data_IF_358357242118
#
_entry.id   IF_358357242118
#
_cell.length_a   1.000
_cell.length_b   1.000
_cell.length_c   1.000
_cell.angle_alpha   90.00
_cell.angle_beta   90.00
_cell.angle_gamma   90.00
#
_symmetry.space_group_name_H-M   'P 1'
#
loop_
_entity.id
_entity.type
_entity.pdbx_description
1 polymer ?
#
# COMPACT_ATOMS: atom_id res chain seq x y z
N UNK A 1 6.83 -0.92 16.96
CA UNK A 1 6.46 -2.69 16.16
C UNK A 1 7.90 -2.75 14.90
N UNK A 2 8.09 -4.07 15.50
CA UNK A 2 9.17 -4.37 14.20
C UNK A 2 8.49 -4.31 12.87
N UNK A 3 9.21 -4.40 11.62
CA UNK A 3 8.32 -4.26 10.66
C UNK A 3 7.97 -5.74 10.01
N UNK A 4 8.85 -6.69 10.48
CA UNK A 4 8.60 -8.00 10.32
C UNK A 4 7.19 -8.30 11.03
N UNK A 5 7.23 -8.14 12.27
CA UNK A 5 5.87 -8.47 13.26
C UNK A 5 4.87 -7.87 12.73
N UNK A 6 5.27 -6.36 12.19
CA UNK A 6 3.66 -5.25 11.45
C UNK A 6 3.59 -6.38 10.26
N UNK A 7 4.19 -6.69 9.30
CA UNK A 7 3.56 -7.19 7.87
C UNK A 7 2.95 -8.54 8.27
N UNK A 8 2.76 -9.50 9.30
CA UNK A 8 2.80 -10.51 9.41
C UNK A 8 1.43 -10.37 10.08
N UNK A 9 1.06 -9.42 11.21
CA UNK A 9 -0.27 -9.25 11.86
C UNK A 9 -1.18 -8.43 10.80
N UNK A 10 -0.30 -7.35 9.41
CA UNK A 10 -1.26 -6.36 8.34
C UNK A 10 -1.78 -7.95 8.02
N UNK A 11 -1.23 -8.99 7.50
CA UNK A 11 -1.49 -9.70 6.52
C UNK A 11 -2.59 -10.46 7.17
N UNK A 12 -2.87 -11.10 8.77
CA UNK A 12 -3.68 -11.71 9.69
C UNK A 12 -4.76 -10.82 9.35
N UNK A 13 -4.76 -9.21 9.45
CA UNK A 13 -5.80 -8.60 9.84
C UNK A 13 -6.44 -7.92 8.27
N UNK A 14 -5.39 -7.81 7.23
CA UNK A 14 -5.90 -7.57 6.04
C UNK A 14 -6.08 -8.31 4.68
N UNK A 15 -5.47 -9.25 5.10
CA UNK A 15 -4.86 -10.27 3.67
C UNK A 15 -5.95 -11.08 2.93
N UNK A 16 -7.26 -10.63 3.59
CA UNK A 16 -8.64 -10.88 2.87
C UNK A 16 -9.72 -10.33 2.62
N UNK A 17 -9.63 -8.67 3.41
CA UNK A 17 -10.47 -7.83 3.22
C UNK A 17 -9.94 -7.03 2.57
N UNK A 18 -8.75 -6.26 2.56
CA UNK A 18 -8.61 -5.92 1.57
C UNK A 18 -7.62 -5.89 0.36
N UNK A 19 -8.07 -5.47 -0.61
CA UNK A 19 -7.89 -5.99 -2.08
C UNK A 19 -6.26 -5.28 -2.71
N UNK A 20 -5.55 -4.45 -1.84
CA UNK A 20 -4.50 -3.67 -2.27
C UNK A 20 -3.34 -4.35 -1.28
N UNK A 21 -4.14 -5.22 -0.40
CA UNK A 21 -2.93 -5.65 0.39
C UNK A 21 -1.32 -6.29 0.12
N UNK A 22 -1.75 -6.84 -0.88
CA UNK A 22 -1.00 -7.92 -1.64
C UNK A 22 -0.03 -6.97 -2.17
N UNK A 23 0.28 -5.84 -2.88
CA UNK A 23 0.45 -4.81 -3.23
C UNK A 23 1.14 -3.72 -2.41
N UNK A 24 0.75 -3.76 -1.09
CA UNK A 24 0.87 -3.02 0.15
C UNK A 24 1.84 -3.83 1.00
N UNK A 25 2.30 -5.50 0.60
CA UNK A 25 2.53 -5.92 1.68
C UNK A 25 4.44 -5.97 0.50
N UNK A 26 4.04 -6.00 -0.77
CA UNK A 26 5.31 -5.77 -1.46
C UNK A 26 6.31 -4.83 -1.43
N UNK A 27 5.22 -3.22 -1.36
CA UNK A 27 5.91 -2.03 -1.05
C UNK A 27 6.33 -1.86 0.53
N UNK A 28 5.83 -2.44 1.43
CA UNK A 28 6.29 -3.06 2.94
C UNK A 28 8.12 -3.64 2.40
N UNK A 29 7.95 -4.18 1.66
CA UNK A 29 9.16 -5.16 1.57
C UNK A 29 10.74 -4.30 0.39
N UNK A 30 9.96 -3.26 -0.37
CA UNK A 30 11.39 -2.16 -0.94
C UNK A 30 11.29 -1.24 0.25
N UNK A 31 10.59 -0.91 0.89
CA UNK A 31 10.45 0.11 2.30
C UNK A 31 11.76 -0.36 3.16
N UNK A 32 12.41 0.62 3.22
CA UNK A 32 13.61 0.59 4.53
C UNK A 32 13.38 1.08 5.65
N UNK A 33 12.20 1.35 6.11
CA UNK A 33 11.10 1.19 7.26
C UNK A 33 11.62 -0.31 7.75
N UNK A 34 12.40 0.14 9.45
CA UNK A 34 12.36 -0.90 10.51
C UNK A 34 11.58 -1.26 11.31
N UNK A 35 10.58 -0.35 11.70
CA UNK A 35 9.59 -0.11 12.60
C UNK A 35 8.67 0.79 12.46
N UNK A 36 7.13 0.05 12.72
CA UNK A 36 5.77 0.48 12.16
C UNK A 36 5.64 1.21 13.53
N UNK A 37 5.56 2.32 13.95
CA UNK A 37 4.75 3.13 15.17
C UNK A 37 3.69 2.89 15.21
N UNK A 38 2.29 3.26 16.37
CA UNK A 38 1.36 3.18 16.05
C UNK A 38 0.24 3.78 15.26
N UNK A 39 0.86 5.18 15.23
CA UNK A 39 0.50 6.41 14.27
C UNK A 39 0.11 5.94 12.38
N UNK A 40 1.14 5.59 12.46
CA UNK A 40 1.42 4.64 10.58
C UNK A 40 0.78 3.33 10.70
N UNK A 41 0.51 2.40 12.12
CA UNK A 41 -0.36 1.44 11.82
C UNK A 41 -2.04 1.69 11.98
N UNK A 42 -2.52 2.69 12.63
CA UNK A 42 -3.93 3.25 12.60
C UNK A 42 -3.83 3.99 11.33
N UNK A 43 -3.39 4.58 10.81
CA UNK A 43 -3.31 5.51 9.86
C UNK A 43 -3.26 4.17 8.57
N UNK A 44 -2.61 2.92 8.10
CA UNK A 44 -2.42 2.05 7.71
C UNK A 44 -4.40 1.07 7.50
N UNK A 45 -4.41 1.28 8.17
CA UNK A 45 -5.63 0.70 8.94
C UNK A 45 -7.18 1.82 8.30
N UNK A 46 -6.87 3.05 8.76
CA UNK A 46 -7.88 3.53 8.30
C UNK A 46 -7.78 3.68 7.13
N UNK A 47 -6.63 4.11 5.97
CA UNK A 47 -6.55 3.88 4.37
C UNK A 47 -7.57 3.09 4.24
N UNK A 48 -6.61 1.95 4.80
CA UNK A 48 -7.40 0.52 4.08
C UNK A 48 -9.12 -0.07 3.77
N UNK A 49 -9.54 1.12 4.86
CA UNK A 49 -10.92 1.23 5.08
C UNK A 49 -11.67 2.16 3.99
N UNK A 50 -10.96 3.53 4.15
CA UNK A 50 -11.25 4.54 3.08
C UNK A 50 -11.15 4.29 1.77
N UNK A 51 -9.74 3.85 1.32
CA UNK A 51 -9.71 4.00 0.04
C UNK A 51 -9.61 3.09 -0.43
N UNK A 52 -10.40 2.92 -1.90
CA UNK A 52 -11.32 1.92 -2.97
C UNK A 52 -9.93 1.33 -3.45
N UNK A 53 -9.73 0.40 -4.03
CA UNK A 53 -8.99 -0.45 -4.30
C UNK A 53 -8.72 0.43 -6.01
N UNK A 54 -9.24 1.08 -6.65
CA UNK A 54 -9.14 1.74 -7.65
C UNK A 54 -8.27 2.59 -7.90
N UNK A 55 -8.34 3.33 -6.27
CA UNK A 55 -7.84 4.40 -5.67
C UNK A 55 -8.67 5.61 -6.36
N UNK A 56 -9.95 5.44 -7.21
CA UNK A 56 -10.71 6.79 -7.29
C UNK A 56 -10.99 8.06 -6.40
N UNK A 57 -11.01 7.88 -4.84
CA UNK A 57 -11.64 8.46 -3.88
C UNK A 57 -10.56 8.60 -2.99
N UNK A 58 -9.40 8.46 -3.54
CA UNK A 58 -7.71 9.13 -3.05
C UNK A 58 -7.59 10.50 -3.34
N UNK A 59 -7.32 11.35 -2.19
CA UNK A 59 -6.82 12.64 -2.01
C UNK A 59 -5.23 12.76 -2.06
N UNK A 60 -4.47 13.47 -2.76
CA UNK A 60 -3.37 13.61 -2.51
C UNK A 60 -2.65 14.93 -1.78
N UNK A 61 -3.49 16.03 -2.03
CA UNK A 61 -3.53 16.32 -0.76
C UNK A 61 -4.46 16.60 0.53
N UNK A 62 -4.66 15.09 0.85
CA UNK A 62 -5.10 14.68 1.77
C UNK A 62 -4.23 14.72 3.28
N UNK A 63 -4.78 14.60 4.24
CA UNK A 63 -4.13 14.63 5.49
C UNK A 63 -3.01 12.89 5.53
N UNK A 64 -3.14 12.10 4.77
CA UNK A 64 -2.55 10.85 4.95
C UNK A 64 -0.63 11.01 4.90
N UNK A 65 -0.29 9.98 6.23
CA UNK A 65 0.96 10.26 5.93
C UNK A 65 1.83 10.14 4.42
N UNK A 66 2.81 10.66 4.17
CA UNK A 66 3.86 10.67 3.14
C UNK A 66 4.36 9.29 2.70
N UNK A 67 4.20 7.94 3.90
CA UNK A 67 4.15 7.01 3.55
C UNK A 67 3.10 6.29 2.49
N UNK A 68 1.85 6.58 2.98
CA UNK A 68 0.88 6.12 1.78
C UNK A 68 0.84 6.92 0.36
N UNK A 69 1.09 7.86 0.96
CA UNK A 69 1.33 8.75 -0.57
C UNK A 69 2.38 7.92 -1.66
N UNK A 70 3.67 7.81 -1.12
CA UNK A 70 4.85 6.96 -1.97
C UNK A 70 3.94 5.22 -1.89
N UNK A 71 3.12 5.11 -1.43
CA UNK A 71 2.92 3.81 -1.98
C UNK A 71 1.43 3.99 -2.86
N UNK A 72 0.51 5.01 -2.87
CA UNK A 72 0.07 5.64 -3.65
C UNK A 72 0.47 5.49 -5.18
N UNK A 73 1.62 6.35 -5.43
CA UNK A 73 2.52 6.65 -6.57
C UNK A 73 3.04 5.17 -7.19
N UNK A 74 4.07 4.61 -5.75
CA UNK A 74 4.49 3.54 -6.64
C UNK A 74 3.08 1.99 -7.13
N UNK A 75 1.89 1.98 -6.67
CA UNK A 75 0.94 1.15 -7.30
C UNK A 75 0.63 2.21 -8.45
N UNK A 76 0.36 2.94 -8.94
CA UNK A 76 -0.02 3.41 -10.30
C UNK A 76 0.99 3.36 -10.52
N UNK A 77 2.58 3.26 -10.23
CA UNK A 77 3.50 2.92 -11.58
C UNK A 77 3.77 1.32 -12.12
N UNK A 78 3.15 0.29 -11.00
CA UNK A 78 3.35 -1.19 -10.97
C UNK A 78 2.06 -0.97 -12.42
N UNK A 79 1.18 -0.38 -11.80
CA UNK A 79 -0.04 -0.82 -12.95
C UNK A 79 0.13 -0.03 -14.31
N UNK A 80 1.02 1.07 -14.68
CA UNK A 80 1.08 1.33 -15.33
C UNK A 80 2.17 0.49 -16.18
N UNK A 81 3.22 -0.13 -15.62
CA UNK A 81 4.64 -0.97 -16.01
C UNK A 81 3.73 -2.52 -16.19
N UNK A 82 2.76 -2.23 -15.85
CA UNK A 82 1.89 -3.85 -16.14
C UNK A 82 1.39 -3.89 -17.65
N UNK A 83 0.31 -2.74 -17.88
CA UNK A 83 0.08 -1.89 -19.09
C UNK A 83 0.87 -2.37 -20.10
N UNK A 84 2.02 -1.51 -20.12
CA UNK A 84 2.99 -1.66 -20.74
C UNK A 84 3.88 -2.61 -21.42
N UNK A 85 3.65 -3.64 -20.57
CA UNK A 85 3.93 -5.09 -20.67
C UNK A 85 3.53 -5.77 -21.76
N UNK A 86 1.96 -5.80 -21.68
CA UNK A 86 0.91 -6.28 -22.74
C UNK A 86 1.05 -5.72 -23.93
N UNK A 87 1.66 -4.21 -24.08
CA UNK A 87 1.32 -3.91 -25.35
C UNK A 87 2.91 -4.25 -26.74
N UNK A 88 3.63 -4.88 -26.04
CA UNK A 88 4.29 -5.79 -27.32
C UNK A 88 3.74 -6.69 -27.72
N UNK A 89 3.56 -6.38 -29.00
CA UNK A 89 3.17 -7.75 -29.49
C UNK A 89 4.69 -8.06 -30.53
N UNK A 90 4.95 -9.04 -30.30
CA UNK A 90 6.37 -10.15 -31.03
C UNK A 90 5.96 -9.82 -32.66
#
# INVERSE_FOLDING_TARGET
MDIETAKAMLSLVLGKNWPLFTYFHQFLEQTKLKVINKDQWCNILEFSRAIQPDLENYDEDGAWPVMLDEFVEWLKDQRRAAENREMRPT
#
